data_IF_787590140139
#
_entry.id   IF_787590140139
#
_cell.length_a   1.000
_cell.length_b   1.000
_cell.length_c   1.000
_cell.angle_alpha   90.00
_cell.angle_beta   90.00
_cell.angle_gamma   90.00
#
_symmetry.space_group_name_H-M   'P 1'
#
loop_
_entity.id
_entity.type
_entity.pdbx_description
1 polymer ?
#
# COMPACT_ATOMS: atom_id res chain seq x y z
N UNK A 1 19.44 20.79 -5.81
CA UNK A 1 18.51 21.49 -5.58
C UNK A 1 17.04 20.33 -5.41
N UNK A 2 17.45 19.01 -4.54
CA UNK A 2 16.66 18.03 -4.33
C UNK A 2 15.88 17.85 -2.61
N UNK A 3 16.21 18.85 -2.23
CA UNK A 3 16.19 18.82 -0.79
C UNK A 3 15.10 19.70 -0.22
N UNK A 4 14.47 20.27 -1.32
CA UNK A 4 13.31 21.31 -0.64
C UNK A 4 11.93 21.17 -1.47
N UNK A 5 11.99 19.97 -1.93
CA UNK A 5 10.35 19.23 -1.97
C UNK A 5 10.00 18.40 -1.60
N UNK A 6 11.29 17.75 -0.55
CA UNK A 6 10.61 16.55 0.56
C UNK A 6 10.08 17.55 1.37
N UNK A 7 10.37 18.30 2.08
CA UNK A 7 9.99 19.61 2.68
C UNK A 7 8.60 19.82 2.88
N UNK A 8 7.66 19.93 1.70
CA UNK A 8 6.56 19.98 1.41
C UNK A 8 5.20 19.26 1.97
N UNK A 9 5.76 17.80 1.74
CA UNK A 9 4.85 17.13 2.13
C UNK A 9 5.42 16.30 3.87
N UNK A 10 7.07 17.06 4.16
CA UNK A 10 6.94 16.76 5.47
C UNK A 10 7.17 18.13 6.34
N UNK A 11 6.57 18.08 7.00
CA UNK A 11 6.17 18.95 7.96
C UNK A 11 7.59 18.71 9.09
N UNK A 12 7.77 20.28 9.23
CA UNK A 12 9.57 20.51 9.95
C UNK A 12 8.56 19.86 11.62
N UNK A 13 9.29 18.48 11.81
CA UNK A 13 9.42 17.97 12.99
C UNK A 13 9.91 16.17 12.78
N UNK A 14 10.72 15.81 12.61
CA UNK A 14 11.25 14.66 12.99
C UNK A 14 11.40 13.56 13.89
N UNK A 15 10.21 13.71 14.68
CA UNK A 15 9.80 12.70 15.58
C UNK A 15 8.88 11.39 14.73
N UNK A 16 9.84 10.07 14.51
CA UNK A 16 8.67 8.95 13.91
C UNK A 16 9.33 8.76 12.04
N UNK A 17 9.84 9.46 11.89
CA UNK A 17 10.88 9.56 10.46
C UNK A 17 11.93 8.62 10.22
N UNK A 18 11.79 7.08 9.86
CA UNK A 18 12.47 6.26 9.40
C UNK A 18 12.72 6.14 8.32
N UNK A 19 14.24 5.44 8.09
CA UNK A 19 14.71 4.91 6.61
C UNK A 19 14.84 3.37 6.84
N UNK A 20 14.80 2.59 6.29
CA UNK A 20 15.40 0.95 5.83
C UNK A 20 15.28 0.37 4.40
N UNK A 21 15.58 -0.68 4.36
CA UNK A 21 16.06 -1.41 2.91
C UNK A 21 15.02 -2.57 3.89
N UNK A 22 14.19 -3.52 2.75
CA UNK A 22 13.58 -4.63 2.84
C UNK A 22 13.37 -5.13 1.79
N UNK A 23 14.43 -6.46 1.93
CA UNK A 23 14.65 -7.51 0.36
C UNK A 23 15.28 -6.36 -0.54
N UNK A 24 15.86 -5.39 -0.52
CA UNK A 24 16.38 -4.89 -2.08
C UNK A 24 15.76 -3.36 -2.63
N UNK A 25 14.12 -3.44 -1.32
CA UNK A 25 13.58 -2.18 -1.79
C UNK A 25 13.77 -1.23 -0.66
N UNK A 26 13.85 0.42 -0.86
CA UNK A 26 14.24 1.67 -0.07
C UNK A 26 12.67 1.66 0.80
N UNK A 27 12.23 1.72 2.20
CA UNK A 27 11.75 1.35 3.13
C UNK A 27 11.62 3.25 3.62
N UNK A 28 10.57 4.05 4.01
CA UNK A 28 10.25 5.27 4.40
C UNK A 28 9.08 4.68 5.34
N UNK A 29 9.39 4.71 6.96
CA UNK A 29 8.27 4.53 7.86
C UNK A 29 7.96 6.19 8.40
N UNK A 30 6.72 6.93 8.29
CA UNK A 30 6.93 8.49 9.17
C UNK A 30 5.11 7.47 10.12
N UNK A 31 6.23 7.26 11.07
CA UNK A 31 5.04 6.48 12.41
C UNK A 31 4.53 7.90 13.30
N UNK A 32 3.12 8.09 12.97
CA UNK A 32 2.34 9.09 13.84
C UNK A 32 2.00 8.80 15.07
N UNK A 33 2.06 7.28 15.22
CA UNK A 33 1.41 6.34 16.18
C UNK A 33 2.21 5.34 17.27
N UNK A 34 2.40 6.37 18.45
CA UNK A 34 2.91 6.34 19.60
C UNK A 34 2.83 4.78 20.01
N UNK A 35 1.88 4.19 19.94
CA UNK A 35 0.86 2.54 20.20
C UNK A 35 1.47 1.49 19.35
N UNK A 36 2.24 1.96 18.21
CA UNK A 36 3.24 1.14 17.07
C UNK A 36 4.64 1.39 16.66
N UNK A 37 4.88 -0.08 17.24
CA UNK A 37 6.49 -0.06 17.02
C UNK A 37 7.02 0.13 15.49
N UNK A 38 8.13 0.87 14.71
CA UNK A 38 8.59 0.69 13.83
C UNK A 38 9.14 -0.82 13.36
N UNK A 39 9.81 -1.30 14.73
CA UNK A 39 10.29 -2.56 13.93
C UNK A 39 9.23 -3.51 13.89
N UNK A 40 8.31 -3.80 14.10
CA UNK A 40 6.94 -4.58 14.01
C UNK A 40 6.70 -4.05 12.33
N UNK A 41 6.35 -2.98 11.69
CA UNK A 41 5.82 -2.17 10.38
C UNK A 41 6.99 -3.33 9.57
N UNK A 42 8.12 -2.83 9.68
CA UNK A 42 9.42 -3.63 9.06
C UNK A 42 9.32 -5.04 8.83
N UNK A 43 9.38 -5.46 10.28
CA UNK A 43 8.79 -6.88 9.94
C UNK A 43 7.25 -7.70 9.27
N UNK A 44 6.50 -6.72 9.37
CA UNK A 44 5.27 -6.91 8.76
C UNK A 44 5.29 -7.07 7.30
N UNK A 45 6.06 -5.99 6.59
CA UNK A 45 6.79 -5.71 5.19
C UNK A 45 7.44 -6.89 4.87
N UNK A 46 8.57 -7.33 5.33
CA UNK A 46 9.47 -8.16 5.08
C UNK A 46 8.70 -9.28 5.10
N UNK A 47 8.19 -9.92 5.94
CA UNK A 47 6.65 -10.78 5.72
C UNK A 47 6.30 -11.37 4.03
N UNK A 48 5.56 -9.93 4.15
CA UNK A 48 4.86 -9.69 3.12
C UNK A 48 5.26 -9.74 1.80
N UNK A 49 6.61 -9.18 1.64
CA UNK A 49 7.47 -8.97 0.48
C UNK A 49 8.18 -10.78 0.15
N UNK A 50 8.64 -10.92 1.27
CA UNK A 50 8.83 -12.49 0.87
C UNK A 50 7.89 -13.40 0.50
N UNK A 51 6.35 -13.49 0.71
CA UNK A 51 5.87 -14.33 0.02
C UNK A 51 5.28 -13.37 -1.49
N UNK A 52 5.38 -12.28 -1.87
CA UNK A 52 5.32 -12.13 -2.93
C UNK A 52 6.46 -12.88 -3.73
N UNK A 53 7.80 -12.82 -3.33
CA UNK A 53 9.08 -13.12 -3.69
C UNK A 53 9.14 -14.43 -3.61
N UNK A 54 8.50 -15.51 -2.87
CA UNK A 54 8.61 -16.51 -3.30
C UNK A 54 7.43 -17.66 -3.78
N UNK A 55 5.82 -16.76 -4.45
CA UNK A 55 4.80 -17.83 -5.03
C UNK A 55 4.82 -16.98 -6.29
N UNK A 56 5.30 -15.61 -6.43
CA UNK A 56 4.53 -15.05 -7.40
C UNK A 56 6.33 -14.43 -8.17
N UNK A 57 7.34 -14.81 -8.13
CA UNK A 57 9.02 -14.07 -7.84
C UNK A 57 9.20 -13.22 -9.34
N UNK A 58 8.10 -13.43 -10.99
CA UNK A 58 8.19 -12.40 -11.61
C UNK A 58 7.23 -11.12 -11.09
N UNK A 59 6.60 -10.77 -10.56
CA UNK A 59 5.90 -9.78 -10.29
C UNK A 59 7.04 -9.29 -8.80
N UNK A 60 7.45 -9.48 -8.05
CA UNK A 60 8.30 -9.36 -6.97
C UNK A 60 9.62 -8.70 -7.82
N UNK A 61 10.19 -9.42 -8.98
CA UNK A 61 11.52 -8.49 -10.04
C UNK A 61 11.03 -7.26 -10.69
N UNK A 62 9.41 -7.49 -11.17
CA UNK A 62 9.52 -5.88 -11.63
C UNK A 62 8.70 -4.95 -10.61
N UNK A 63 8.37 -5.27 -9.33
CA UNK A 63 8.23 -4.02 -8.31
C UNK A 63 8.62 -3.77 -7.82
N UNK A 64 10.46 -4.49 -7.70
CA UNK A 64 11.51 -4.32 -7.06
C UNK A 64 12.57 -3.28 -8.18
N UNK A 65 11.88 -2.62 -9.22
CA UNK A 65 12.41 -2.10 -10.52
C UNK A 65 11.49 -0.91 -10.82
N UNK A 66 9.98 -1.09 -10.52
CA UNK A 66 8.85 -0.27 -11.16
C UNK A 66 8.85 1.16 -9.75
N UNK A 67 9.13 0.30 -8.42
CA UNK A 67 8.82 1.56 -7.21
C UNK A 67 10.41 1.75 -7.25
N UNK A 68 10.33 3.24 -7.23
CA UNK A 68 11.35 3.35 -6.11
C UNK A 68 11.62 3.23 -4.67
N UNK A 69 10.72 3.23 -3.68
CA UNK A 69 10.62 3.02 -2.60
C UNK A 69 9.14 2.90 -2.13
N UNK A 70 8.58 1.98 -1.26
CA UNK A 70 7.60 1.98 -0.05
C UNK A 70 7.24 3.02 0.92
N UNK A 71 6.56 3.39 1.03
CA UNK A 71 6.36 4.57 2.25
C UNK A 71 5.16 3.92 3.42
N UNK A 72 5.36 3.92 4.12
CA UNK A 72 4.32 3.53 5.43
C UNK A 72 4.10 4.90 6.14
N UNK A 73 2.95 5.17 6.20
CA UNK A 73 2.47 6.33 6.93
C UNK A 73 0.49 6.29 7.37
N UNK A 74 0.12 6.90 8.51
CA UNK A 74 -1.30 6.82 8.14
C UNK A 74 -2.04 7.26 7.24
N UNK A 75 -2.90 6.75 6.67
CA UNK A 75 -3.33 6.79 5.12
C UNK A 75 -5.08 6.57 5.08
N UNK A 76 -6.18 6.79 4.24
CA UNK A 76 -7.69 6.64 4.15
C UNK A 76 -7.70 5.65 3.43
N UNK A 77 -6.68 4.89 2.93
CA UNK A 77 -6.83 3.45 2.03
C UNK A 77 -5.86 2.60 2.40
N UNK A 78 -6.17 0.87 2.48
CA UNK A 78 -5.00 0.39 2.33
C UNK A 78 -3.28 0.34 1.70
N UNK A 79 -3.60 0.73 0.75
CA UNK A 79 -2.44 0.86 -0.38
C UNK A 79 -2.71 2.21 -1.34
N UNK A 80 -1.70 2.64 -1.96
CA UNK A 80 -1.71 3.42 -2.78
C UNK A 80 -0.80 3.41 -3.39
N UNK A 81 -0.27 4.10 -4.97
CA UNK A 81 0.83 3.85 -5.50
C UNK A 81 1.04 5.16 -6.22
N UNK A 82 1.64 5.98 -6.18
CA UNK A 82 2.00 7.49 -6.45
C UNK A 82 2.79 7.69 -7.23
N UNK A 83 2.31 7.72 -8.56
CA UNK A 83 2.70 7.31 -10.18
C UNK A 83 4.65 8.83 -10.27
N UNK A 84 4.32 9.61 -9.92
CA UNK A 84 5.43 10.60 -9.83
C UNK A 84 6.04 10.56 -9.10
N UNK A 85 6.27 9.55 -7.84
CA UNK A 85 7.24 9.33 -6.48
C UNK A 85 7.57 8.36 -7.11
N UNK A 86 6.96 7.04 -7.83
CA UNK A 86 7.52 6.08 -8.37
C UNK A 86 6.84 5.38 -6.79
N UNK A 87 6.17 5.80 -5.75
CA UNK A 87 6.35 5.24 -4.53
C UNK A 87 4.56 4.44 -4.00
N UNK A 88 4.95 3.45 -3.47
CA UNK A 88 4.25 2.39 -3.10
C UNK A 88 3.34 3.00 -1.47
N UNK A 89 2.97 2.97 -1.42
CA UNK A 89 2.29 3.57 0.27
C UNK A 89 1.67 2.68 0.68
N UNK A 90 1.90 1.95 1.87
CA UNK A 90 1.31 1.05 2.49
C UNK A 90 0.64 1.83 4.15
N UNK A 91 -0.59 1.71 4.41
CA UNK A 91 -1.09 2.29 5.41
C UNK A 91 -0.45 1.37 6.73
N UNK A 92 0.13 2.73 7.75
CA UNK A 92 0.63 2.57 8.88
C UNK A 92 -0.46 1.22 10.12
N UNK A 93 -1.60 1.81 10.22
CA UNK A 93 -2.47 1.06 11.18
C UNK A 93 -2.52 -0.60 10.35
N UNK A 94 -2.97 -0.35 9.17
CA UNK A 94 -3.11 -1.94 8.74
C UNK A 94 -1.65 -2.75 8.12
N UNK A 95 -1.14 -2.27 8.44
CA UNK A 95 0.38 -2.99 8.19
C UNK A 95 0.67 -3.78 9.08
N UNK A 96 0.02 -3.43 10.56
CA UNK A 96 0.29 -4.44 11.72
C UNK A 96 -0.83 -4.54 12.56
N UNK A 97 -2.08 -4.74 12.06
CA UNK A 97 -3.09 -4.91 12.62
C UNK A 97 -3.36 -6.15 12.29
N UNK A 98 -3.53 -7.02 13.51
CA UNK A 98 -3.35 -8.55 13.67
C UNK A 98 -4.71 -9.75 12.50
N UNK A 99 -5.43 -8.62 12.21
CA UNK A 99 -6.81 -8.98 11.82
C UNK A 99 -6.28 -9.30 10.15
N UNK A 100 -5.81 -8.61 9.72
CA UNK A 100 -5.10 -8.81 8.76
C UNK A 100 -3.75 -10.06 8.45
N UNK A 101 -3.83 -10.83 7.38
CA UNK A 101 -2.86 -11.83 7.20
C UNK A 101 -1.92 -11.08 6.32
N UNK A 102 -0.40 -11.31 6.50
CA UNK A 102 0.73 -11.31 5.62
C UNK A 102 0.42 -11.37 4.04
N UNK A 103 -0.84 -12.77 3.63
CA UNK A 103 -0.98 -12.39 2.56
C UNK A 103 -1.85 -11.49 2.39
N UNK A 104 -2.72 -10.86 2.58
CA UNK A 104 -3.78 -9.65 2.50
C UNK A 104 -2.59 -8.72 2.60
N UNK A 105 -1.57 -8.30 3.25
CA UNK A 105 -0.45 -7.29 3.44
C UNK A 105 0.22 -7.45 1.63
N UNK A 106 0.98 -8.59 1.46
CA UNK A 106 1.27 -8.84 0.39
C UNK A 106 0.45 -8.46 -0.79
N UNK A 107 -0.96 -8.72 -0.74
CA UNK A 107 -1.79 -8.30 -1.99
C UNK A 107 -1.85 -7.12 -2.12
N UNK A 108 -1.66 -6.29 -0.91
CA UNK A 108 -2.07 -4.99 -1.50
C UNK A 108 -0.80 -4.29 -1.85
N UNK A 109 0.17 -5.02 -1.70
CA UNK A 109 1.26 -4.46 -2.09
C UNK A 109 1.66 -4.67 -3.85
N UNK A 110 1.27 -6.09 -3.62
CA UNK A 110 1.21 -6.44 -5.48
C UNK A 110 -0.12 -5.30 -6.10
N UNK A 111 -0.97 -5.32 -5.55
CA UNK A 111 -2.30 -4.30 -5.97
C UNK A 111 -1.25 -3.27 -6.69
N UNK A 112 -0.81 -2.87 -5.86
CA UNK A 112 0.18 -1.20 -6.02
C UNK A 112 1.11 -1.35 -7.44
N UNK A 113 1.99 -2.62 -7.12
CA UNK A 113 2.76 -2.85 -7.92
C UNK A 113 2.11 -2.99 -9.64
N UNK A 114 1.25 -3.55 -9.88
CA UNK A 114 0.22 -3.83 -11.06
C UNK A 114 0.30 -2.68 -11.61
N UNK A 115 -0.46 -1.02 -10.56
CA UNK A 115 -0.40 -0.16 -11.24
C UNK A 115 0.90 0.68 -11.53
N UNK A 116 1.99 0.35 -10.89
CA UNK A 116 3.53 1.19 -10.96
C UNK A 116 4.14 0.60 -12.74
N UNK A 117 3.29 -1.21 -12.66
CA UNK A 117 4.03 -2.05 -13.98
C UNK A 117 3.46 -0.72 -15.13
N UNK A 118 2.20 -0.71 -14.96
CA UNK A 118 1.01 -0.14 -16.02
C UNK A 118 1.73 0.80 -16.10
N UNK A 119 1.90 1.71 -15.55
CA UNK A 119 2.70 3.61 -15.06
C UNK A 119 4.06 3.23 -16.06
N UNK A 120 4.83 2.08 -15.90
CA UNK A 120 6.19 1.83 -16.26
C UNK A 120 6.25 1.08 -17.87
N UNK A 121 4.81 1.10 -18.27
CA UNK A 121 4.76 0.58 -19.71
C UNK A 121 3.98 1.95 -20.51
N UNK A 122 3.65 2.90 -20.23
CA UNK A 122 2.90 3.90 -20.60
C UNK A 122 1.63 3.77 -20.46
N UNK A 123 1.20 3.49 -19.84
CA UNK A 123 -0.21 3.46 -19.98
C UNK A 123 -0.85 4.36 -18.92
N UNK A 124 -2.31 5.57 -19.61
CA UNK A 124 -2.48 6.54 -18.85
C UNK A 124 -2.76 6.45 -17.51
N UNK A 125 -2.52 6.97 -16.52
CA UNK A 125 -2.92 6.78 -15.02
C UNK A 125 -4.37 7.26 -15.21
N UNK A 126 -4.82 8.59 -16.24
CA UNK A 126 -6.31 9.40 -16.44
C UNK A 126 -7.68 8.43 -15.92
N UNK A 127 -8.58 8.79 -15.23
CA UNK A 127 -9.80 8.09 -14.75
C UNK A 127 -10.80 7.32 -16.33
N UNK A 128 -10.37 7.73 -17.45
CA UNK A 128 -11.39 6.64 -18.37
C UNK A 128 -11.28 5.56 -18.00
N UNK A 129 -10.49 4.94 -17.80
CA UNK A 129 -10.10 3.69 -17.98
C UNK A 129 -9.67 2.60 -16.51
N UNK A 130 -9.81 3.71 -15.60
CA UNK A 130 -9.54 3.17 -14.23
C UNK A 130 -10.28 1.94 -13.96
N UNK A 131 -11.22 1.24 -13.98
CA UNK A 131 -12.48 0.34 -13.89
C UNK A 131 -11.79 -0.75 -14.64
N UNK A 132 -11.07 -0.72 -15.62
CA UNK A 132 -10.66 -1.53 -16.55
C UNK A 132 -9.05 -1.77 -15.63
N UNK A 133 -8.12 -1.01 -15.62
CA UNK A 133 -6.43 -1.24 -14.95
C UNK A 133 -7.39 -2.04 -13.20
N UNK A 134 -8.34 -1.62 -12.43
CA UNK A 134 -9.09 -1.87 -11.14
C UNK A 134 -8.65 -3.40 -11.60
N UNK A 135 -9.89 -3.78 -12.23
CA UNK A 135 -9.71 -5.01 -13.04
C UNK A 135 -8.37 -6.05 -13.03
N UNK A 136 -7.51 -5.11 -13.90
CA UNK A 136 -6.31 -6.21 -14.29
C UNK A 136 -5.49 -6.67 -13.29
N UNK A 137 -5.71 -5.61 -12.17
CA UNK A 137 -4.76 -5.56 -10.76
C UNK A 137 -5.70 -6.36 -10.21
N UNK A 138 -6.27 -6.77 -9.73
CA UNK A 138 -7.28 -7.92 -9.06
C UNK A 138 -6.66 -8.99 -9.52
N UNK A 139 -6.69 -9.29 -10.58
CA UNK A 139 -6.50 -10.79 -11.48
C UNK A 139 -4.70 -11.44 -11.05
N UNK A 140 -4.32 -10.33 -10.74
CA UNK A 140 -2.76 -10.71 -9.79
C UNK A 140 -2.86 -11.06 -8.46
N UNK A 141 -4.13 -10.78 -8.20
CA UNK A 141 -4.12 -10.89 -6.51
C UNK A 141 -5.09 -12.07 -6.63
N UNK A 142 -5.94 -12.62 -7.42
CA UNK A 142 -6.16 -13.84 -7.52
C UNK A 142 -5.00 -14.84 -7.68
N UNK A 143 -4.44 -14.54 -8.95
CA UNK A 143 -3.60 -15.39 -8.66
C UNK A 143 -2.65 -15.69 -7.85
N UNK A 144 -2.13 -14.58 -7.14
CA UNK A 144 -1.29 -14.80 -6.00
C UNK A 144 -2.04 -15.45 -4.93
N UNK A 145 -3.58 -15.21 -4.46
CA UNK A 145 -4.32 -15.53 -3.79
C UNK A 145 -4.34 -16.95 -3.84
N UNK A 146 -4.22 -17.40 -4.89
CA UNK A 146 -4.20 -19.31 -5.24
C UNK A 146 -3.10 -19.92 -5.00
N UNK A 147 -2.04 -19.17 -4.69
CA UNK A 147 -0.64 -19.98 -4.55
C UNK A 147 -0.15 -19.79 -3.21
N UNK A 148 -0.53 -18.53 -2.58
CA UNK A 148 0.01 -18.39 -1.28
C UNK A 148 -0.37 -19.03 0.09
N UNK A 149 -0.35 -19.35 1.31
CA UNK A 149 -0.86 -19.94 1.95
C UNK A 149 -1.93 -19.11 2.67
N UNK A 150 -3.22 -19.85 3.28
CA UNK A 150 -4.08 -18.88 3.71
C UNK A 150 -4.74 -17.79 3.02
N UNK A 151 -4.65 -17.86 1.72
CA UNK A 151 -5.24 -16.90 0.48
C UNK A 151 -6.49 -16.83 0.07
N UNK A 152 -7.48 -17.48 0.79
CA UNK A 152 -8.85 -17.28 0.58
C UNK A 152 -9.79 -16.41 0.55
N UNK A 153 -9.03 -15.84 1.65
CA UNK A 153 -9.29 -13.88 1.66
C UNK A 153 -9.17 -12.75 0.92
N UNK A 154 -7.56 -13.47 -0.03
CA UNK A 154 -7.14 -12.19 -0.85
C UNK A 154 -7.91 -12.67 -2.18
N UNK A 155 -8.09 -14.28 -2.30
CA UNK A 155 -9.19 -14.68 -3.52
C UNK A 155 -10.89 -14.09 -3.44
N UNK A 156 -11.09 -13.87 -2.45
CA UNK A 156 -12.44 -13.40 -2.19
C UNK A 156 -12.83 -12.37 -2.61
N UNK A 157 -12.21 -11.08 -1.95
CA UNK A 157 -11.90 -10.14 -2.03
C UNK A 157 -11.31 -9.67 -3.46
N UNK A 158 -10.77 -10.12 -4.37
CA UNK A 158 -10.25 -9.64 -5.60
C UNK A 158 -11.23 -10.13 -6.14
N UNK A 159 -11.89 -11.54 -6.32
CA UNK A 159 -12.99 -11.62 -7.21
C UNK A 159 -14.33 -10.75 -6.90
N UNK A 160 -14.73 -10.80 -5.74
CA UNK A 160 -15.72 -9.80 -5.51
C UNK A 160 -15.73 -8.81 -6.07
N UNK A 161 -14.84 -7.59 -5.76
CA UNK A 161 -14.36 -6.82 -5.81
C UNK A 161 -14.37 -6.47 -7.79
N UNK A 162 -14.29 -7.30 -8.80
CA UNK A 162 -14.21 -7.12 -9.72
C UNK A 162 -15.23 -7.61 -10.81
N UNK A 163 -16.55 -8.04 -9.86
CA UNK A 163 -17.57 -7.87 -10.15
C UNK A 163 -18.44 -6.78 -10.15
N UNK A 164 -18.40 -5.75 -9.07
CA UNK A 164 -18.10 -4.74 -8.92
C UNK A 164 -18.78 -3.41 -10.29
N UNK A 165 -19.73 -3.09 -10.07
CA UNK A 165 -19.93 -1.50 -10.98
C UNK A 165 -18.71 -0.99 -11.23
N UNK A 166 -18.72 -0.05 -12.71
CA UNK A 166 -17.08 0.71 -12.50
C UNK A 166 -17.11 1.40 -12.24
N UNK A 167 -17.87 2.18 -11.11
CA UNK A 167 -17.87 3.13 -10.35
C UNK A 167 -17.36 2.92 -8.91
N UNK A 168 -17.92 1.66 -8.39
CA UNK A 168 -17.78 0.48 -7.30
C UNK A 168 -16.55 0.20 -7.21
N UNK A 169 -15.93 -0.05 -8.45
CA UNK A 169 -14.42 -1.16 -8.41
C UNK A 169 -13.50 0.23 -8.83
N UNK A 170 -13.76 1.48 -8.99
CA UNK A 170 -12.49 2.30 -9.18
C UNK A 170 -13.42 3.65 -8.75
N UNK A 171 -13.75 3.72 -6.95
CA UNK A 171 -14.38 4.90 -6.65
C UNK A 171 -13.50 6.08 -6.76
N UNK A 172 -13.92 7.37 -7.27
CA UNK A 172 -13.44 8.78 -6.50
C UNK A 172 -13.72 8.39 -5.06
N UNK A 173 -12.25 9.39 -4.60
CA UNK A 173 -12.16 8.95 -3.03
C UNK A 173 -12.12 11.06 -3.09
N UNK A 174 -12.42 11.44 -2.34
CA UNK A 174 -12.41 12.79 -1.97
C UNK A 174 -11.20 13.12 -0.83
N UNK A 175 -10.02 13.61 -1.27
CA UNK A 175 -9.02 13.62 -0.18
C UNK A 175 -8.68 14.39 0.95
N UNK A 176 -9.92 15.20 1.28
CA UNK A 176 -10.24 16.10 2.35
C UNK A 176 -11.04 15.13 3.45
N UNK A 177 -12.12 15.06 2.98
CA UNK A 177 -12.74 14.04 3.32
C UNK A 177 -12.06 12.63 4.29
N UNK A 178 -11.37 12.41 3.51
CA UNK A 178 -10.54 11.30 3.92
C UNK A 178 -9.26 11.24 4.75
N UNK A 179 -8.65 12.44 4.70
CA UNK A 179 -8.07 13.38 5.38
C UNK A 179 -8.70 13.13 7.17
N UNK A 180 -9.85 14.11 6.95
CA UNK A 180 -10.47 14.08 8.17
C UNK A 180 -11.00 13.34 8.83
N UNK A 181 -11.29 12.05 8.12
CA UNK A 181 -11.72 10.80 8.99
C UNK A 181 -10.53 10.00 9.47
N UNK A 182 -9.40 9.82 9.01
CA UNK A 182 -8.08 9.22 9.72
C UNK A 182 -7.68 10.33 10.61
N UNK A 183 -7.97 11.79 11.29
CA UNK A 183 -7.44 12.39 12.02
C UNK A 183 -8.48 12.27 13.57
N UNK A 184 -9.55 12.16 12.64
CA UNK A 184 -10.96 11.69 13.79
C UNK A 184 -10.55 10.03 14.34
N UNK A 185 -10.42 9.20 13.88
CA UNK A 185 -9.71 8.20 14.36
C UNK A 185 -8.70 7.73 14.98
N UNK A 186 -7.68 8.55 14.26
CA UNK A 186 -6.57 8.57 15.39
C UNK A 186 -6.64 9.64 16.90
N UNK A 187 -7.45 10.40 16.77
CA UNK A 187 -7.62 11.51 18.50
C UNK A 187 -8.26 10.33 18.77
N UNK A 188 -9.52 9.69 18.55
CA UNK A 188 -9.80 8.46 19.44
C UNK A 188 -9.26 7.33 19.78
N UNK A 189 -8.44 6.72 19.28
CA UNK A 189 -7.59 5.93 19.53
C UNK A 189 -6.62 6.34 20.48
N UNK A 190 -6.47 7.62 20.47
CA UNK A 190 -5.55 8.58 21.76
C UNK A 190 -6.06 8.28 22.97
N UNK A 191 -7.27 8.65 22.95
CA UNK A 191 -8.17 8.92 24.09
C UNK A 191 -8.56 7.98 25.06
N UNK A 192 -8.56 6.78 24.04
CA UNK A 192 -9.08 5.01 25.20
C UNK A 192 -8.19 4.54 25.34
N UNK A 193 -6.83 5.41 25.86
CA UNK A 193 -5.54 4.87 26.36
C UNK A 193 -5.38 5.68 28.13
N UNK A 194 -6.21 6.82 28.20
CA UNK A 194 -5.87 7.66 29.46
C UNK A 194 -7.33 6.53 30.13
#
# INVERSE_FOLDING_TARGET
MLNRFLTRLFGEGSAGLERSEVLGIPVVVENTRPDINTSDVITRLEASLALIRQYVPHHFWHLRHDFNQIIVKRFACRGAYFYEQRACLVELTFCVNPDFSDSQRAATILHEAMHARLHALGFPMEMEDRARQERFCRRAEIEFGRLVPNGERVVARAAETSELSDEDVAPEIDPEIAAQRIAEVDRAALQNRL
#
